data_IF_374884804252
#
_entry.id   IF_374884804252
#
_cell.length_a   1.000
_cell.length_b   1.000
_cell.length_c   1.000
_cell.angle_alpha   90.00
_cell.angle_beta   90.00
_cell.angle_gamma   90.00
#
_symmetry.space_group_name_H-M   'P 1'
#
loop_
_entity.id
_entity.type
_entity.pdbx_description
1 polymer ?
#
# COMPACT_ATOMS: atom_id res chain seq x y z
N UNK A 1 53.24 17.79 -17.87
CA UNK A 1 53.95 16.00 -18.36
C UNK A 1 55.22 15.16 -17.62
N UNK A 2 54.85 14.82 -16.64
CA UNK A 2 55.42 13.75 -15.74
C UNK A 2 54.51 12.58 -15.68
N UNK A 3 55.62 10.99 -16.31
CA UNK A 3 55.50 10.06 -16.56
C UNK A 3 54.61 9.03 -15.46
N UNK A 4 53.85 8.43 -14.99
CA UNK A 4 54.87 6.86 -14.32
C UNK A 4 53.26 5.90 -15.06
N UNK A 5 54.23 4.51 -14.94
CA UNK A 5 53.81 3.54 -16.04
C UNK A 5 53.20 2.67 -15.30
N UNK A 6 52.08 1.70 -15.77
CA UNK A 6 51.62 0.79 -15.09
C UNK A 6 52.76 -0.57 -15.42
N UNK A 7 53.34 -1.72 -14.75
CA UNK A 7 52.84 -2.93 -15.64
C UNK A 7 52.09 -3.66 -15.53
N UNK A 8 52.05 -4.64 -16.27
CA UNK A 8 51.23 -6.07 -16.54
C UNK A 8 51.85 -7.00 -15.45
N UNK A 9 51.30 -7.74 -15.11
CA UNK A 9 51.48 -9.08 -14.68
C UNK A 9 50.84 -9.96 -14.58
N UNK A 10 51.27 -11.02 -15.93
CA UNK A 10 50.39 -12.51 -15.81
C UNK A 10 50.73 -13.30 -14.90
N UNK A 11 49.59 -14.25 -14.43
CA UNK A 11 50.41 -15.95 -13.61
C UNK A 11 48.83 -16.68 -13.40
N UNK A 12 49.02 -17.32 -14.69
CA UNK A 12 49.29 -18.89 -14.17
C UNK A 12 48.32 -19.33 -13.48
N UNK A 13 47.54 -20.68 -14.07
CA UNK A 13 46.80 -21.32 -12.75
C UNK A 13 47.31 -22.33 -12.01
N UNK A 14 46.61 -22.86 -11.67
CA UNK A 14 46.72 -24.30 -10.58
C UNK A 14 45.64 -24.78 -10.06
N UNK A 15 45.00 -25.80 -11.00
CA UNK A 15 43.53 -26.40 -10.67
C UNK A 15 44.65 -27.76 -9.43
N UNK A 16 43.27 -27.89 -8.47
CA UNK A 16 43.41 -29.34 -7.42
C UNK A 16 41.95 -29.61 -6.93
N UNK A 17 41.21 -29.88 -6.89
CA UNK A 17 40.33 -31.29 -6.33
C UNK A 17 39.87 -31.09 -4.96
N UNK A 18 38.25 -31.25 -5.30
CA UNK A 18 37.38 -31.11 -4.17
C UNK A 18 38.28 -32.08 -3.17
N UNK A 19 37.52 -32.52 -1.96
CA UNK A 19 37.06 -33.70 -1.24
C UNK A 19 35.33 -33.71 -1.41
N UNK A 20 34.80 -34.82 -1.88
CA UNK A 20 33.50 -36.29 -1.97
C UNK A 20 33.08 -36.47 -0.45
N UNK A 21 32.38 -35.55 0.01
CA UNK A 21 31.77 -36.14 0.96
C UNK A 21 30.35 -35.37 1.59
N UNK A 22 29.11 -35.92 1.70
CA UNK A 22 27.58 -35.63 2.02
C UNK A 22 26.57 -35.69 0.64
N UNK A 23 27.17 -36.41 -0.08
CA UNK A 23 26.36 -36.47 -1.21
C UNK A 23 25.97 -37.94 -1.57
N UNK A 24 26.25 -39.08 -0.07
CA UNK A 24 24.79 -40.43 0.00
C UNK A 24 24.82 -40.64 1.52
N UNK A 25 23.76 -40.23 1.49
CA UNK A 25 22.66 -41.12 2.63
C UNK A 25 21.02 -40.03 2.43
N UNK A 26 20.12 -39.84 1.45
CA UNK A 26 19.02 -39.55 1.58
C UNK A 26 18.28 -39.71 0.69
N UNK A 27 18.58 -40.79 -0.50
CA UNK A 27 17.37 -41.31 -1.33
C UNK A 27 17.51 -42.44 -1.79
N UNK A 28 17.95 -43.18 -1.03
CA UNK A 28 17.10 -44.72 -1.29
C UNK A 28 17.05 -45.38 0.04
N UNK A 29 15.60 -45.15 0.18
CA UNK A 29 14.48 -46.68 0.94
C UNK A 29 13.14 -45.98 0.90
N UNK A 30 12.68 -46.18 -0.43
CA UNK A 30 10.73 -46.73 -0.01
C UNK A 30 10.64 -47.38 -1.49
N UNK A 31 10.63 -48.67 -1.79
CA UNK A 31 10.10 -49.46 -2.73
C UNK A 31 10.35 -51.09 -1.94
N UNK A 32 9.00 -51.23 -1.92
CA UNK A 32 8.63 -52.93 -1.62
C UNK A 32 9.19 -53.98 -0.07
N UNK A 33 7.88 -53.60 0.59
CA UNK A 33 7.96 -55.55 1.12
C UNK A 33 6.41 -55.44 1.28
N UNK A 34 6.00 -55.92 0.20
CA UNK A 34 4.69 -57.08 0.78
C UNK A 34 5.13 -58.16 1.16
N UNK A 35 4.90 -58.50 2.69
CA UNK A 35 4.48 -59.81 3.68
C UNK A 35 3.36 -59.76 4.64
N UNK A 36 2.73 -60.61 4.29
CA UNK A 36 1.89 -60.85 5.32
C UNK A 36 1.15 -60.93 7.06
N UNK A 37 0.37 -60.15 7.28
CA UNK A 37 -0.11 -60.64 8.27
C UNK A 37 -2.17 -60.77 8.30
N UNK A 38 -1.97 -61.86 8.11
CA UNK A 38 -3.37 -62.44 8.39
C UNK A 38 -3.37 -62.90 9.67
N UNK A 39 -5.06 -62.63 10.44
CA UNK A 39 -5.61 -63.45 11.31
C UNK A 39 -5.71 -62.23 12.69
N UNK A 40 -6.63 -62.48 13.84
CA UNK A 40 -8.13 -63.31 13.80
C UNK A 40 -8.39 -62.99 15.24
N UNK A 41 -9.14 -61.93 15.32
CA UNK A 41 -10.07 -62.45 16.87
C UNK A 41 -11.24 -62.25 16.78
N UNK A 42 -11.94 -62.91 16.41
CA UNK A 42 -13.34 -63.01 16.59
C UNK A 42 -14.27 -63.14 18.19
N UNK A 43 -15.15 -62.26 18.67
CA UNK A 43 -16.71 -62.45 18.96
C UNK A 43 -17.53 -62.04 19.33
N UNK A 44 -18.74 -61.38 18.56
CA UNK A 44 -19.70 -62.05 18.79
C UNK A 44 -20.54 -61.53 20.03
N UNK A 45 -21.31 -60.42 19.86
CA UNK A 45 -22.59 -60.82 20.97
C UNK A 45 -23.95 -59.89 19.27
N UNK A 46 -24.41 -61.08 19.12
CA UNK A 46 -25.89 -60.76 18.47
C UNK A 46 -27.05 -60.32 19.41
N UNK A 47 -27.92 -59.93 18.96
CA UNK A 47 -29.69 -59.99 18.28
C UNK A 47 -29.92 -58.64 17.53
N UNK A 48 -30.68 -59.20 16.64
CA UNK A 48 -31.60 -58.64 15.92
C UNK A 48 -32.88 -58.13 16.35
N UNK A 49 -33.47 -57.29 16.00
CA UNK A 49 -34.94 -57.12 15.11
C UNK A 49 -34.89 -56.61 13.93
N UNK A 50 -35.63 -56.86 13.22
CA UNK A 50 -35.80 -56.48 11.52
C UNK A 50 -37.33 -56.34 11.17
N UNK A 51 -37.05 -54.95 10.71
CA UNK A 51 -39.23 -54.66 9.58
C UNK A 51 -38.38 -53.15 9.07
N UNK A 52 -37.36 -53.34 7.81
CA UNK A 52 -38.47 -52.87 6.09
C UNK A 52 -39.38 -51.85 6.46
N UNK A 53 -39.40 -51.08 6.25
CA UNK A 53 -40.17 -50.91 4.47
C UNK A 53 -38.98 -49.70 3.95
N UNK A 54 -39.27 -49.91 2.69
CA UNK A 54 -39.01 -49.08 1.54
C UNK A 54 -40.20 -48.09 0.88
N UNK A 55 -38.79 -47.08 0.04
CA UNK A 55 -39.51 -46.30 -0.79
C UNK A 55 -39.97 -44.75 -0.41
N UNK A 56 -39.76 -44.17 -0.60
CA UNK A 56 -39.54 -43.19 -1.64
C UNK A 56 -38.54 -42.22 -1.88
N UNK A 57 -37.77 -42.13 -2.82
CA UNK A 57 -36.50 -41.61 -3.22
C UNK A 57 -36.79 -40.30 -3.85
N UNK A 58 -37.30 -38.94 -3.27
CA UNK A 58 -37.32 -37.52 -3.50
C UNK A 58 -36.17 -36.67 -4.00
N UNK A 59 -36.31 -37.13 -6.01
CA UNK A 59 -34.77 -36.60 -6.49
C UNK A 59 -35.33 -35.00 -6.61
N UNK A 60 -35.39 -34.27 -5.82
CA UNK A 60 -35.10 -32.61 -6.01
C UNK A 60 -33.96 -32.37 -6.72
N UNK A 61 -33.66 -32.70 -8.10
CA UNK A 61 -32.66 -31.79 -9.12
C UNK A 61 -32.95 -30.84 -8.73
N UNK A 62 -32.32 -29.97 -8.11
CA UNK A 62 -32.24 -27.91 -7.89
C UNK A 62 -31.54 -28.05 -9.14
N UNK A 63 -32.24 -27.35 -10.12
CA UNK A 63 -31.91 -27.07 -11.38
C UNK A 63 -31.07 -26.14 -10.68
N UNK A 64 -29.28 -25.85 -11.59
CA UNK A 64 -28.50 -24.76 -11.45
C UNK A 64 -29.39 -23.14 -11.22
N UNK A 65 -29.91 -22.68 -10.54
CA UNK A 65 -29.92 -21.21 -10.77
C UNK A 65 -28.42 -20.69 -11.77
N UNK A 66 -29.16 -20.74 -12.84
CA UNK A 66 -27.62 -20.04 -13.53
C UNK A 66 -26.94 -18.51 -12.81
N UNK A 67 -25.39 -19.00 -12.82
CA UNK A 67 -24.89 -17.90 -12.14
C UNK A 67 -24.36 -17.35 -13.61
N UNK A 68 -25.66 -16.40 -13.88
CA UNK A 68 -25.08 -15.23 -14.79
C UNK A 68 -24.53 -14.11 -13.96
N UNK A 69 -24.89 -13.98 -12.76
CA UNK A 69 -24.11 -12.70 -11.99
C UNK A 69 -22.81 -12.45 -11.88
N UNK A 70 -22.23 -13.34 -11.95
CA UNK A 70 -20.78 -13.73 -11.35
C UNK A 70 -19.80 -13.71 -13.04
N UNK A 71 -19.85 -13.74 -14.16
CA UNK A 71 -19.25 -13.90 -14.88
C UNK A 71 -18.83 -12.51 -15.43
N UNK A 72 -19.76 -11.17 -15.22
CA UNK A 72 -19.90 -10.47 -15.86
C UNK A 72 -18.67 -9.30 -14.66
N UNK A 73 -18.68 -9.36 -13.31
CA UNK A 73 -18.16 -8.91 -12.37
C UNK A 73 -16.44 -8.87 -12.51
N UNK A 74 -16.10 -10.81 -12.67
CA UNK A 74 -14.75 -11.08 -13.12
C UNK A 74 -14.32 -10.25 -14.07
N UNK A 75 -15.12 -10.02 -15.15
CA UNK A 75 -14.44 -9.53 -16.47
C UNK A 75 -14.14 -8.01 -15.87
N UNK A 76 -15.35 -6.97 -15.47
CA UNK A 76 -14.82 -5.81 -15.20
C UNK A 76 -13.30 -5.76 -14.25
N UNK A 77 -13.78 -6.67 -13.06
CA UNK A 77 -12.26 -6.62 -12.41
C UNK A 77 -10.98 -6.67 -13.18
N UNK A 78 -11.17 -7.77 -14.23
CA UNK A 78 -9.77 -8.55 -15.12
C UNK A 78 -9.92 -7.39 -16.02
N UNK A 79 -10.80 -6.29 -16.16
CA UNK A 79 -10.38 -5.24 -17.37
C UNK A 79 -9.99 -3.73 -15.95
N UNK A 80 -10.33 -3.82 -15.44
CA UNK A 80 -9.81 -2.63 -14.27
C UNK A 80 -8.23 -2.93 -13.63
N UNK A 81 -7.98 -4.25 -13.70
CA UNK A 81 -6.47 -5.04 -13.00
C UNK A 81 -5.47 -4.56 -14.24
N UNK A 82 -5.72 -4.53 -15.80
CA UNK A 82 -5.05 -4.71 -16.67
C UNK A 82 -4.99 -2.71 -16.81
N UNK A 83 -5.92 -2.20 -17.09
CA UNK A 83 -6.31 -0.78 -17.04
C UNK A 83 -5.43 -0.08 -15.63
N UNK A 84 -5.18 -0.51 -14.68
CA UNK A 84 -4.61 -0.10 -13.01
C UNK A 84 -2.56 -0.55 -13.62
N UNK A 85 -2.48 -1.79 -14.00
CA UNK A 85 -1.03 -1.80 -14.61
C UNK A 85 -0.62 -1.30 -15.71
N UNK A 86 -1.27 -0.81 -17.07
CA UNK A 86 -1.14 0.03 -17.98
C UNK A 86 -0.74 1.34 -17.43
N UNK A 87 -1.86 1.80 -16.46
CA UNK A 87 -1.62 3.16 -15.63
C UNK A 87 -0.18 3.31 -15.48
N UNK A 88 -0.09 2.27 -14.54
CA UNK A 88 1.48 2.40 -13.79
C UNK A 88 2.60 2.50 -14.38
N UNK A 89 2.46 1.39 -15.47
CA UNK A 89 3.35 1.47 -16.54
C UNK A 89 3.74 2.71 -17.29
N UNK A 90 2.63 3.14 -18.01
CA UNK A 90 2.65 4.63 -18.16
C UNK A 90 3.06 5.92 -17.48
N UNK A 91 2.55 5.35 -15.89
CA UNK A 91 3.35 6.51 -14.97
C UNK A 91 4.82 6.69 -14.96
N UNK A 92 5.40 5.11 -14.68
CA UNK A 92 6.84 4.77 -14.35
C UNK A 92 7.59 5.69 -15.24
N UNK A 93 6.72 5.25 -17.05
CA UNK A 93 7.21 6.09 -18.05
C UNK A 93 7.48 7.05 -18.36
N UNK A 94 6.46 7.79 -17.76
CA UNK A 94 6.36 9.08 -18.15
C UNK A 94 7.12 10.26 -17.02
N UNK A 95 6.81 9.61 -15.63
CA UNK A 95 7.15 10.57 -14.36
C UNK A 95 8.87 10.12 -14.06
N UNK A 96 9.08 8.70 -14.66
CA UNK A 96 10.67 8.54 -14.18
C UNK A 96 11.20 8.87 -15.40
N UNK A 97 11.01 8.27 -16.08
CA UNK A 97 12.36 7.71 -17.26
C UNK A 97 12.48 9.07 -18.51
N UNK A 98 11.32 9.56 -18.95
CA UNK A 98 11.03 10.67 -19.59
C UNK A 98 11.52 11.75 -19.56
N UNK A 99 12.08 12.33 -20.23
CA UNK A 99 12.64 13.84 -19.92
C UNK A 99 11.39 15.04 -20.22
N UNK A 100 9.87 14.04 -20.96
CA UNK A 100 9.02 15.03 -20.90
C UNK A 100 7.90 15.62 -19.69
N UNK A 101 8.04 14.70 -18.71
CA UNK A 101 7.86 15.24 -17.34
C UNK A 101 8.53 16.70 -17.23
N UNK A 102 7.49 17.60 -16.30
CA UNK A 102 8.37 18.82 -15.83
C UNK A 102 9.26 18.33 -14.92
N UNK A 103 10.29 18.92 -14.39
CA UNK A 103 11.93 18.33 -13.98
C UNK A 103 12.92 17.65 -14.74
N UNK A 104 13.85 17.70 -13.79
CA UNK A 104 15.25 16.01 -14.18
C UNK A 104 14.24 14.93 -13.78
N UNK A 105 14.14 13.93 -15.18
CA UNK A 105 14.34 12.92 -14.74
C UNK A 105 15.39 12.19 -13.75
N UNK A 106 14.88 10.84 -13.09
CA UNK A 106 15.12 10.12 -12.06
C UNK A 106 16.93 9.84 -12.21
N UNK A 107 17.08 9.64 -13.60
CA UNK A 107 19.17 9.61 -14.06
C UNK A 107 19.67 10.67 -14.39
N UNK A 108 18.95 11.96 -14.14
CA UNK A 108 20.05 13.16 -14.04
C UNK A 108 19.16 13.95 -12.79
N UNK A 109 18.96 13.86 -11.93
CA UNK A 109 18.33 14.31 -10.90
C UNK A 109 19.35 14.97 -10.33
N UNK A 110 19.54 16.63 -10.16
CA UNK A 110 19.70 17.58 -9.93
C UNK A 110 20.37 17.47 -8.42
N UNK A 111 21.52 18.28 -7.91
CA UNK A 111 21.98 18.30 -6.42
C UNK A 111 21.01 18.96 -5.61
N UNK A 112 20.09 20.39 -6.49
CA UNK A 112 19.42 20.90 -5.67
C UNK A 112 18.48 20.32 -5.47
N UNK A 113 17.40 19.89 -6.46
CA UNK A 113 16.36 18.56 -6.10
C UNK A 113 16.22 18.05 -5.20
N UNK A 114 17.39 17.49 -4.88
CA UNK A 114 17.68 16.29 -3.86
C UNK A 114 18.09 17.20 -2.51
N UNK A 115 18.86 18.13 -2.71
CA UNK A 115 18.73 19.52 -0.80
C UNK A 115 17.31 19.64 -0.35
N UNK A 116 16.33 20.23 -1.82
CA UNK A 116 15.07 20.56 -1.83
C UNK A 116 14.09 19.58 -1.21
N UNK A 117 14.09 18.25 -1.56
CA UNK A 117 13.59 17.37 -0.92
C UNK A 117 13.97 16.95 0.32
N UNK A 118 15.14 16.78 0.88
CA UNK A 118 15.90 16.65 2.13
C UNK A 118 15.09 18.06 3.12
N UNK A 119 15.38 19.24 2.66
CA UNK A 119 14.97 20.29 3.32
C UNK A 119 13.05 20.14 3.53
N UNK A 120 12.55 19.15 2.70
CA UNK A 120 11.04 19.17 3.08
C UNK A 120 11.27 17.96 3.81
N UNK A 121 12.00 16.99 3.44
CA UNK A 121 11.56 15.85 4.80
C UNK A 121 11.95 16.33 6.29
N UNK A 122 12.91 17.44 6.23
CA UNK A 122 13.23 17.88 7.71
C UNK A 122 12.19 18.41 8.25
N UNK A 123 11.71 19.13 7.25
CA UNK A 123 9.91 19.78 8.03
C UNK A 123 9.20 19.21 8.22
N UNK A 124 9.53 17.84 7.89
CA UNK A 124 7.91 16.66 7.76
C UNK A 124 6.92 16.77 9.06
N UNK A 125 5.58 17.04 8.56
CA UNK A 125 4.79 17.56 9.62
C UNK A 125 4.86 18.90 10.50
N UNK A 126 5.62 19.60 9.70
CA UNK A 126 5.80 20.96 10.66
C UNK A 126 6.55 20.55 12.13
N UNK A 127 7.05 19.58 12.21
CA UNK A 127 7.54 19.07 13.50
C UNK A 127 8.71 19.94 14.02
N UNK A 128 9.69 20.13 13.07
CA UNK A 128 10.95 21.00 13.32
C UNK A 128 10.56 22.19 13.00
N UNK A 129 10.02 22.99 11.94
CA UNK A 129 9.77 24.14 11.98
C UNK A 129 8.90 24.76 13.42
N UNK A 130 8.22 24.29 13.76
CA UNK A 130 6.90 24.54 15.30
C UNK A 130 8.15 24.19 16.69
N UNK A 131 8.66 23.62 16.47
CA UNK A 131 9.82 23.46 17.38
C UNK A 131 10.88 24.29 17.56
N UNK A 132 11.53 24.45 16.61
CA UNK A 132 12.32 25.93 16.76
C UNK A 132 11.26 27.05 16.91
N UNK A 133 10.00 27.25 16.29
CA UNK A 133 9.61 28.02 16.78
C UNK A 133 8.93 28.61 18.36
N UNK A 134 9.40 27.56 18.78
CA UNK A 134 9.01 27.84 20.35
C UNK A 134 10.25 27.32 21.40
N UNK A 135 11.56 27.62 20.36
CA UNK A 135 13.11 27.60 21.17
C UNK A 135 13.82 26.80 20.90
N UNK A 136 12.80 25.54 20.56
CA UNK A 136 13.61 24.16 20.41
C UNK A 136 14.78 24.05 19.52
N UNK A 137 16.04 24.65 19.15
CA UNK A 137 16.91 24.74 18.25
C UNK A 137 17.88 23.49 18.14
N UNK A 138 17.23 22.15 18.37
CA UNK A 138 18.62 21.05 18.62
C UNK A 138 18.65 20.65 17.03
N UNK A 139 17.93 21.50 15.95
CA UNK A 139 18.26 21.15 14.46
C UNK A 139 17.44 22.49 13.72
N UNK A 140 18.17 23.66 13.22
CA UNK A 140 18.00 24.72 12.17
C UNK A 140 17.07 24.02 10.86
N UNK A 141 15.57 24.38 10.96
CA UNK A 141 14.77 24.07 10.10
C UNK A 141 14.69 24.70 8.48
N UNK A 142 15.13 24.12 7.61
CA UNK A 142 15.50 24.79 6.28
C UNK A 142 14.23 25.68 6.08
N UNK A 143 14.26 26.61 5.39
CA UNK A 143 13.46 27.56 5.05
C UNK A 143 13.34 27.11 3.69
N UNK A 144 12.03 26.98 3.53
CA UNK A 144 11.16 26.82 2.13
C UNK A 144 10.50 27.57 1.88
N UNK A 145 10.37 27.48 0.41
CA UNK A 145 9.08 28.58 0.27
C UNK A 145 7.25 27.75 1.00
N UNK A 146 6.76 28.72 1.46
CA UNK A 146 5.66 27.99 2.20
C UNK A 146 4.27 27.51 1.86
N UNK A 147 4.80 27.88 0.05
CA UNK A 147 3.55 26.58 -0.80
C UNK A 147 4.30 25.14 -0.99
N UNK A 148 5.51 24.97 -1.10
CA UNK A 148 5.80 23.96 -1.22
C UNK A 148 5.73 23.45 -0.29
N UNK A 149 6.25 23.41 0.96
CA UNK A 149 6.42 22.61 2.43
C UNK A 149 4.96 21.83 2.83
N UNK A 150 3.79 23.70 2.83
CA UNK A 150 2.51 23.05 2.36
C UNK A 150 1.72 22.15 1.71
N UNK A 151 2.68 21.79 0.14
CA UNK A 151 1.86 20.85 -0.47
C UNK A 151 2.38 19.68 -0.03
N UNK A 152 3.79 19.51 0.31
CA UNK A 152 4.68 18.17 0.50
C UNK A 152 3.69 17.77 1.89
N UNK A 153 3.49 18.28 2.89
CA UNK A 153 3.06 17.96 4.09
C UNK A 153 1.67 17.77 3.92
N UNK A 154 0.77 18.72 3.33
CA UNK A 154 -0.86 18.23 2.45
C UNK A 154 -0.90 16.66 2.19
N UNK A 155 0.20 16.14 1.15
CA UNK A 155 0.35 15.01 0.67
C UNK A 155 0.44 13.94 1.93
N UNK A 156 1.47 13.99 2.24
CA UNK A 156 2.03 12.69 3.76
C UNK A 156 1.20 12.84 4.49
N UNK A 157 0.29 14.03 5.08
CA UNK A 157 -0.69 13.60 6.01
C UNK A 157 -1.60 12.82 5.28
N UNK A 158 -1.90 12.75 4.37
CA UNK A 158 -3.16 11.88 3.08
C UNK A 158 -2.80 10.73 3.50
N UNK A 159 -1.33 10.64 3.14
CA UNK A 159 -0.52 9.14 2.72
C UNK A 159 -0.72 8.44 4.12
N UNK A 160 -0.74 8.91 5.18
CA UNK A 160 -0.67 8.59 7.12
C UNK A 160 -2.16 7.97 6.79
N UNK A 161 -3.44 9.12 6.85
CA UNK A 161 -4.54 8.69 6.73
C UNK A 161 -4.82 7.47 5.97
N UNK A 162 -4.56 7.20 4.75
CA UNK A 162 -4.27 6.03 3.92
C UNK A 162 -4.42 4.64 5.21
N UNK A 163 -2.85 5.01 6.13
CA UNK A 163 -2.53 3.62 6.42
C UNK A 163 -3.81 2.77 7.62
N UNK A 164 -4.71 3.08 7.96
CA UNK A 164 -5.73 2.45 8.45
C UNK A 164 -6.63 1.51 7.96
N UNK A 165 -6.92 2.52 6.36
CA UNK A 165 -7.76 1.95 5.55
C UNK A 165 -7.14 0.82 4.47
N UNK A 166 -5.78 0.79 4.12
CA UNK A 166 -4.89 -0.25 3.75
C UNK A 166 -4.94 -1.15 4.32
N UNK A 167 -4.78 -1.36 5.55
CA UNK A 167 -5.07 -2.54 6.96
C UNK A 167 -6.44 -3.03 7.42
N UNK A 168 -7.01 -2.13 7.10
CA UNK A 168 -8.96 -2.41 7.17
C UNK A 168 -9.15 -3.25 5.62
N UNK A 169 -8.87 -3.06 5.02
CA UNK A 169 -9.46 -3.70 3.31
C UNK A 169 -9.08 -5.01 3.59
N UNK A 170 -10.53 -5.37 3.04
CA UNK A 170 -11.36 -6.66 2.72
C UNK A 170 -10.44 -7.43 1.99
N UNK A 171 -9.66 -6.76 0.46
CA UNK A 171 -9.09 -7.55 -0.11
C UNK A 171 -7.01 -7.26 -0.13
N UNK A 172 -6.94 -7.24 1.51
CA UNK A 172 -5.71 -6.69 1.65
C UNK A 172 -4.41 -8.02 1.56
N UNK A 173 -5.66 -9.29 2.10
CA UNK A 173 -4.69 -10.77 1.72
C UNK A 173 -4.57 -11.27 0.03
N UNK A 174 -4.85 -10.74 -0.79
CA UNK A 174 -4.15 -10.73 -2.06
C UNK A 174 -3.27 -9.81 -2.19
N UNK A 175 -2.75 -9.00 -1.41
CA UNK A 175 -1.51 -8.40 -1.39
C UNK A 175 -0.49 -9.68 -0.97
N UNK A 176 0.35 -9.79 -1.41
CA UNK A 176 1.46 -11.15 -0.93
C UNK A 176 2.31 -10.44 -0.03
N UNK A 177 2.82 -9.21 -0.14
CA UNK A 177 3.76 -8.39 0.62
C UNK A 177 3.37 -7.90 1.66
N UNK A 178 4.70 -7.41 2.58
CA UNK A 178 3.83 -6.61 3.94
C UNK A 178 3.24 -5.08 3.61
N UNK A 179 1.87 -5.30 3.74
CA UNK A 179 1.12 -3.53 4.08
C UNK A 179 1.89 -2.83 4.56
N UNK A 180 3.22 -2.83 6.03
CA UNK A 180 3.88 -2.18 6.43
C UNK A 180 4.91 -1.39 5.40
N UNK A 181 5.45 -2.72 4.22
CA UNK A 181 6.44 -2.10 3.68
C UNK A 181 6.06 -1.14 2.50
N UNK A 182 4.80 -1.60 2.32
CA UNK A 182 4.21 -1.17 1.45
C UNK A 182 3.48 0.68 1.92
N UNK A 183 3.43 0.60 3.01
CA UNK A 183 2.48 2.24 3.50
C UNK A 183 4.23 2.63 3.75
N UNK A 184 5.09 2.14 4.57
CA UNK A 184 6.42 2.74 4.71
C UNK A 184 7.12 3.32 3.12
N UNK A 185 6.93 2.67 2.15
CA UNK A 185 7.41 3.06 0.41
C UNK A 185 6.44 4.04 0.42
N UNK A 186 5.03 3.83 0.79
CA UNK A 186 4.21 5.07 0.10
C UNK A 186 4.06 6.23 0.90
N UNK A 187 4.72 6.68 2.06
CA UNK A 187 5.18 7.60 2.44
C UNK A 187 6.16 8.43 2.22
N UNK A 188 6.75 7.84 0.85
CA UNK A 188 8.23 8.24 0.39
C UNK A 188 7.43 8.56 -1.81
N UNK A 189 7.27 7.67 -1.86
CA UNK A 189 6.51 7.77 -3.33
C UNK A 189 5.37 6.99 -3.68
N UNK A 190 4.26 7.83 -3.32
CA UNK A 190 3.08 7.47 -3.32
C UNK A 190 2.61 6.69 -4.20
N UNK A 191 2.39 7.61 -5.24
CA UNK A 191 1.52 7.23 -6.50
C UNK A 191 2.24 5.94 -7.23
N UNK A 192 3.54 5.81 -6.87
CA UNK A 192 4.33 4.32 -7.30
C UNK A 192 3.80 2.90 -6.53
N UNK A 193 3.49 3.42 -5.69
CA UNK A 193 2.82 2.20 -4.39
C UNK A 193 1.40 2.10 -4.59
N UNK A 194 0.72 2.83 -4.62
CA UNK A 194 -0.80 3.04 -4.48
C UNK A 194 -1.38 2.25 -5.84
N UNK A 195 -0.82 2.36 -7.07
CA UNK A 195 -1.64 1.60 -8.13
C UNK A 195 -1.41 0.11 -8.17
N UNK A 196 -0.09 -0.24 -8.05
CA UNK A 196 0.23 -1.48 -7.90
C UNK A 196 -0.97 -2.55 -6.71
N UNK A 197 -1.07 -1.76 -5.69
CA UNK A 197 -1.90 -2.38 -4.81
C UNK A 197 -3.29 -2.67 -5.08
N UNK A 198 -3.59 -1.64 -5.58
CA UNK A 198 -5.07 -1.42 -6.44
C UNK A 198 -5.16 -2.51 -7.69
N UNK A 199 -4.30 -2.86 -8.27
CA UNK A 199 -4.39 -3.86 -9.21
C UNK A 199 -4.15 -5.03 -8.89
N UNK A 200 -3.55 -5.24 -7.83
CA UNK A 200 -2.98 -6.63 -6.82
C UNK A 200 -4.12 -6.76 -5.90
N UNK A 201 -4.84 -5.93 -5.56
CA UNK A 201 -6.10 -6.32 -4.37
C UNK A 201 -7.40 -6.96 -5.21
N UNK A 202 -6.95 -7.17 -6.63
CA UNK A 202 -7.83 -7.40 -7.71
C UNK A 202 -7.66 -8.96 -8.44
N UNK A 203 -6.74 -9.48 -7.89
CA UNK A 203 -6.46 -11.26 -8.07
C UNK A 203 -7.51 -12.10 -7.27
N UNK A 204 -7.57 -13.11 -7.80
CA UNK A 204 -8.15 -14.10 -7.32
C UNK A 204 -7.49 -14.33 -6.31
N UNK A 205 -8.69 -14.74 -4.78
CA UNK A 205 -8.28 -15.33 -3.58
C UNK A 205 -7.92 -16.70 -3.69
N UNK A 206 -6.58 -16.58 -3.43
CA UNK A 206 -6.19 -18.43 -3.09
C UNK A 206 -6.94 -18.99 -1.98
N UNK A 207 -7.50 -20.11 -2.30
CA UNK A 207 -8.78 -20.78 -1.85
C UNK A 207 -7.94 -21.49 -0.84
N UNK A 208 -6.78 -21.18 -0.49
CA UNK A 208 -5.79 -21.93 0.76
C UNK A 208 -5.25 -20.97 1.79
N UNK A 209 -6.00 -19.74 1.20
CA UNK A 209 -4.92 -18.64 2.26
C UNK A 209 -6.24 -17.93 3.37
N UNK A 210 -5.56 -18.40 4.51
CA UNK A 210 -6.69 -18.22 5.91
C UNK A 210 -6.04 -16.55 6.06
N UNK A 211 -7.57 -15.72 6.77
CA UNK A 211 -7.05 -14.43 6.95
C UNK A 211 -5.26 -14.01 7.62
N UNK A 212 -4.42 -12.85 6.89
CA UNK A 212 -3.54 -12.96 7.48
C UNK A 212 -3.79 -12.15 8.79
N UNK A 213 -2.84 -12.83 9.89
CA UNK A 213 -3.01 -11.98 11.07
C UNK A 213 -1.88 -9.85 10.33
N UNK A 214 -2.43 -9.48 10.87
CA UNK A 214 -2.65 -8.18 10.90
C UNK A 214 -1.25 -8.02 11.76
N UNK A 215 -0.29 -7.42 11.25
CA UNK A 215 1.05 -6.56 11.94
C UNK A 215 1.11 -6.14 13.25
N UNK A 216 1.74 -5.84 13.66
CA UNK A 216 1.91 -4.77 15.17
C UNK A 216 1.48 -3.54 14.82
N UNK A 217 2.34 -3.15 13.52
CA UNK A 217 2.22 -1.79 13.26
C UNK A 217 0.46 -1.02 12.66
N UNK A 218 -0.26 -2.18 12.20
CA UNK A 218 -1.51 -2.06 11.33
C UNK A 218 -2.68 -2.52 12.27
N UNK A 219 -2.02 -3.22 13.35
CA UNK A 219 -3.75 -3.23 14.83
C UNK A 219 -2.79 -2.16 15.49
N UNK A 220 -1.96 -1.07 15.46
CA UNK A 220 -1.50 -0.19 16.24
C UNK A 220 -2.83 0.77 15.73
N UNK A 221 -2.22 1.26 14.03
CA UNK A 221 -2.71 1.90 13.38
C UNK A 221 -4.31 1.78 13.26
N UNK A 222 -4.77 0.82 13.20
CA UNK A 222 -6.55 0.74 13.43
C UNK A 222 -6.98 0.69 14.55
N UNK A 223 -6.51 0.42 15.64
CA UNK A 223 -7.34 0.68 17.18
C UNK A 223 -6.71 2.62 17.22
N UNK A 224 -5.61 3.00 16.54
CA UNK A 224 -5.81 4.20 16.70
C UNK A 224 -6.18 5.01 15.48
N UNK A 225 -7.43 3.75 14.67
CA UNK A 225 -7.79 5.14 13.96
C UNK A 225 -8.21 6.14 14.10
N UNK A 226 -8.51 6.97 14.53
CA UNK A 226 -9.61 8.29 15.02
C UNK A 226 -8.38 8.93 15.73
N UNK A 227 -7.25 8.45 16.46
CA UNK A 227 -6.16 9.44 16.03
C UNK A 227 -5.04 9.65 15.30
N UNK A 228 -4.77 9.02 14.14
CA UNK A 228 -4.61 8.92 13.10
C UNK A 228 -5.00 9.90 12.38
N UNK A 229 -6.20 9.65 11.57
CA UNK A 229 -7.59 10.32 10.86
C UNK A 229 -7.40 11.90 11.81
N UNK A 230 -7.53 12.34 13.06
CA UNK A 230 -7.65 13.69 13.60
C UNK A 230 -6.16 14.50 12.89
N UNK A 231 -5.35 13.76 13.50
CA UNK A 231 -4.06 14.07 13.06
C UNK A 231 -3.44 14.55 11.77
N UNK A 232 -4.08 13.24 10.94
CA UNK A 232 -3.61 13.78 9.29
C UNK A 232 -4.49 15.03 8.74
N UNK A 233 -5.98 14.45 9.23
CA UNK A 233 -7.13 15.85 8.76
C UNK A 233 -6.54 17.17 9.29
N UNK A 234 -5.90 17.06 10.86
CA UNK A 234 -5.12 18.56 11.30
C UNK A 234 -3.57 18.86 10.58
N UNK A 235 -3.29 18.36 10.30
CA UNK A 235 -1.85 18.63 9.43
C UNK A 235 -2.24 18.95 7.85
N UNK A 236 -3.56 18.01 7.46
CA UNK A 236 -3.76 18.53 5.66
C UNK A 236 -4.14 20.57 6.26
N UNK A 237 -4.90 20.34 6.83
CA UNK A 237 -5.83 21.66 7.17
C UNK A 237 -4.27 23.04 7.99
N UNK A 238 -3.57 22.47 8.65
CA UNK A 238 -2.13 23.14 8.84
C UNK A 238 -1.67 23.55 7.65
N UNK A 239 -1.74 22.39 6.96
CA UNK A 239 -0.75 22.38 5.38
C UNK A 239 -1.59 23.96 4.37
N UNK A 240 -2.57 23.50 4.38
CA UNK A 240 -3.85 24.91 3.56
C UNK A 240 -3.05 26.05 4.19
N UNK A 241 -3.50 25.93 5.37
CA UNK A 241 -3.40 27.36 5.92
C UNK A 241 -1.89 28.05 6.23
N UNK A 242 -0.82 27.41 6.17
CA UNK A 242 0.28 27.46 5.78
C UNK A 242 0.96 27.98 4.49
N UNK A 243 0.62 27.28 3.71
CA UNK A 243 0.94 27.93 2.17
C UNK A 243 -0.13 28.89 2.31
N UNK A 244 -0.96 29.60 2.50
CA UNK A 244 -1.91 30.48 2.46
C UNK A 244 -1.20 31.83 3.24
N UNK A 245 -0.83 31.62 4.27
CA UNK A 245 -0.57 32.39 5.64
C UNK A 245 1.13 32.16 6.26
N UNK A 246 1.42 30.99 6.06
CA UNK A 246 2.26 30.90 6.45
C UNK A 246 3.96 31.43 6.02
N UNK A 247 4.73 31.99 7.53
CA UNK A 247 5.97 33.26 7.29
C UNK A 247 5.77 34.49 6.63
N UNK A 248 4.38 34.73 6.71
CA UNK A 248 3.78 36.10 6.56
C UNK A 248 4.97 37.35 6.59
N UNK A 249 5.85 36.92 6.99
CA UNK A 249 7.05 38.16 7.44
C UNK A 249 8.08 37.94 6.83
N UNK A 250 8.05 36.41 6.29
CA UNK A 250 9.25 36.22 5.18
C UNK A 250 9.52 37.00 3.83
N UNK A 251 9.29 37.55 3.29
CA UNK A 251 9.37 38.32 2.03
C UNK A 251 8.69 37.28 0.92
N UNK A 252 7.91 36.03 1.42
CA UNK A 252 7.65 35.35 0.57
C UNK A 252 6.47 35.59 -0.34
N UNK A 253 6.14 36.98 -0.28
CA UNK A 253 5.25 37.41 -1.04
C UNK A 253 3.71 37.28 -0.86
N UNK A 254 2.67 38.14 -1.21
CA UNK A 254 0.98 38.05 -0.95
C UNK A 254 0.50 36.13 -1.62
N UNK A 255 -0.61 36.26 -1.27
CA UNK A 255 -1.26 35.11 -2.14
C UNK A 255 -1.09 35.00 -3.27
N UNK A 256 -1.23 36.25 -4.35
CA UNK A 256 -1.18 36.41 -5.84
C UNK A 256 0.77 35.47 -5.97
N UNK A 257 1.72 36.17 -5.62
CA UNK A 257 2.80 36.02 -5.66
C UNK A 257 3.04 34.40 -5.18
N UNK A 258 2.84 33.49 -4.42
CA UNK A 258 2.57 32.52 -3.85
C UNK A 258 1.83 31.34 -5.07
N UNK A 259 0.45 32.08 -5.45
CA UNK A 259 0.34 31.64 -6.69
C UNK A 259 0.75 31.25 -7.70
N UNK A 260 1.53 32.13 -8.26
CA UNK A 260 2.80 32.27 -9.24
C UNK A 260 3.79 31.38 -9.02
N UNK A 261 4.21 31.23 -7.67
CA UNK A 261 5.23 30.03 -7.17
C UNK A 261 4.67 29.14 -7.49
N UNK A 262 3.90 28.60 -7.12
CA UNK A 262 3.07 27.43 -7.09
C UNK A 262 3.32 26.92 -8.47
N UNK A 263 2.28 27.95 -9.61
CA UNK A 263 2.25 27.18 -11.22
C UNK A 263 4.00 26.93 -11.55
N UNK A 264 4.72 28.60 -11.11
CA UNK A 264 6.44 27.50 -11.40
C UNK A 264 6.86 26.63 -10.87
N UNK A 265 6.76 26.33 -9.75
CA UNK A 265 7.21 25.10 -8.73
C UNK A 265 6.61 23.45 -9.62
N UNK A 266 5.46 23.61 -10.20
CA UNK A 266 4.84 22.42 -10.34
C UNK A 266 5.05 21.99 -12.00
N UNK A 267 5.64 23.20 -12.55
CA UNK A 267 6.21 23.43 -14.10
C UNK A 267 7.84 22.89 -14.08
N UNK A 268 8.60 23.45 -13.10
CA UNK A 268 9.64 23.36 -13.06
C UNK A 268 10.55 21.93 -12.39
N UNK A 269 9.90 21.50 -10.91
CA UNK A 269 9.97 20.27 -10.18
C UNK A 269 9.03 19.45 -10.31
N UNK A 270 9.86 17.96 -10.74
CA UNK A 270 9.59 16.52 -10.85
C UNK A 270 8.51 16.52 -9.60
N UNK A 271 9.28 16.44 -8.25
CA UNK A 271 8.93 16.06 -7.26
C UNK A 271 7.51 16.71 -7.00
N UNK A 272 7.47 18.15 -6.90
CA UNK A 272 5.98 18.92 -7.02
C UNK A 272 4.85 18.45 -8.02
N UNK A 273 5.34 17.93 -9.19
CA UNK A 273 4.31 17.69 -10.23
C UNK A 273 4.54 16.51 -9.67
N UNK A 274 4.83 15.09 -8.88
CA UNK A 274 4.57 13.69 -8.35
C UNK A 274 3.43 14.41 -7.88
N UNK A 275 3.21 15.17 -6.79
CA UNK A 275 2.39 15.24 -5.40
C UNK A 275 0.81 15.31 -6.71
N UNK A 276 0.74 16.67 -7.90
CA UNK A 276 -0.48 16.77 -8.21
C UNK A 276 -1.15 15.20 -8.68
N UNK A 277 -0.33 14.67 -9.01
CA UNK A 277 -0.63 13.02 -9.48
C UNK A 277 -1.02 12.38 -8.16
N UNK A 278 -0.67 11.99 -7.16
CA UNK A 278 -0.73 12.02 -6.00
C UNK A 278 -2.37 12.33 -5.50
N UNK A 279 -2.43 13.80 -5.58
CA UNK A 279 -3.59 14.32 -4.98
C UNK A 279 -4.90 13.69 -6.07
N UNK A 280 -4.41 13.38 -7.19
CA UNK A 280 -5.31 12.86 -8.07
C UNK A 280 -5.81 11.20 -8.11
N UNK A 281 -4.74 10.54 -7.74
CA UNK A 281 -4.90 9.06 -7.44
C UNK A 281 -6.14 9.28 -6.32
N UNK A 282 -5.20 9.41 -5.22
CA UNK A 282 -6.22 9.60 -4.08
C UNK A 282 -7.62 10.14 -3.65
N UNK A 283 -7.87 11.01 -4.45
CA UNK A 283 -9.16 11.38 -4.72
C UNK A 283 -10.27 10.73 -5.75
N UNK A 284 -9.08 9.91 -6.35
CA UNK A 284 -9.62 8.55 -7.01
C UNK A 284 -9.73 7.49 -6.75
N UNK A 285 -8.92 6.96 -5.85
CA UNK A 285 -8.66 5.52 -5.19
C UNK A 285 -9.13 5.93 -3.25
N UNK A 286 -9.28 7.28 -2.57
CA UNK A 286 -10.38 7.00 -1.60
C UNK A 286 -11.76 6.69 -1.21
N UNK A 287 -12.30 7.34 -2.39
CA UNK A 287 -13.76 6.74 -2.51
C UNK A 287 -13.85 5.56 -2.85
N UNK A 288 -12.83 4.53 -3.47
CA UNK A 288 -13.32 3.33 -4.20
C UNK A 288 -12.79 2.31 -2.99
N UNK A 289 -12.03 2.42 -2.10
CA UNK A 289 -10.95 1.66 -1.10
C UNK A 289 -12.48 1.77 -0.13
N UNK A 290 -12.78 3.13 0.54
CA UNK A 290 -13.73 3.36 1.21
C UNK A 290 -15.14 2.53 0.89
N UNK A 291 -15.44 2.87 -0.37
CA UNK A 291 -16.72 2.11 -0.70
C UNK A 291 -16.84 0.75 -1.16
N UNK A 292 -15.98 -0.05 -0.73
CA UNK A 292 -15.59 -1.69 -0.97
C UNK A 292 -15.67 -1.85 1.00
N UNK A 293 -15.35 -0.97 1.73
CA UNK A 293 -14.82 -1.38 3.18
C UNK A 293 -15.86 -0.48 4.08
N UNK A 294 -17.15 -0.26 3.44
CA UNK A 294 -18.23 0.72 4.23
C UNK A 294 -18.88 -0.60 5.59
N UNK A 295 -18.73 -2.06 5.27
CA UNK A 295 -19.00 -2.79 6.13
C UNK A 295 -18.03 -2.87 7.24
N UNK A 296 -16.85 -2.14 7.25
CA UNK A 296 -16.31 -1.83 8.73
C UNK A 296 -16.61 -0.36 9.17
N UNK A 297 -17.10 -0.13 8.95
CA UNK A 297 -18.12 1.39 9.59
C UNK A 297 -18.80 1.16 9.97
N UNK A 298 -19.32 1.55 11.43
CA UNK A 298 -20.88 1.59 12.11
C UNK A 298 -21.77 1.78 11.81
N UNK A 299 -22.83 1.15 11.53
CA UNK A 299 -24.30 0.38 11.12
C UNK A 299 -24.87 1.64 11.09
N UNK A 300 -24.68 3.10 11.82
CA UNK A 300 -25.51 3.94 12.14
C UNK A 300 -24.43 4.99 10.87
N UNK A 301 -23.82 5.12 10.77
CA UNK A 301 -22.77 5.82 9.84
C UNK A 301 -22.11 5.95 8.74
N UNK A 302 -22.73 4.73 8.05
CA UNK A 302 -22.63 3.98 7.04
C UNK A 302 -23.07 5.04 5.88
N UNK A 303 -24.33 5.52 5.64
CA UNK A 303 -24.59 6.83 4.73
C UNK A 303 -23.81 7.93 4.71
N UNK A 304 -23.82 8.65 5.71
CA UNK A 304 -23.19 9.85 6.01
C UNK A 304 -21.26 9.40 5.51
N UNK A 305 -20.78 8.61 6.01
CA UNK A 305 -19.42 7.70 5.47
C UNK A 305 -19.73 7.23 3.66
N UNK A 306 -20.46 6.78 3.03
CA UNK A 306 -21.00 6.57 1.69
C UNK A 306 -20.79 8.07 0.56
N UNK A 307 -21.60 8.58 1.79
CA UNK A 307 -21.59 10.35 0.73
C UNK A 307 -20.24 11.06 1.26
N UNK A 308 -19.67 11.33 1.81
CA UNK A 308 -18.41 11.93 2.38
C UNK A 308 -17.08 11.35 1.83
N UNK A 309 -17.01 9.81 1.63
CA UNK A 309 -16.11 9.23 0.60
C UNK A 309 -15.64 9.96 -0.23
N UNK A 310 -16.18 10.59 -1.28
CA UNK A 310 -16.18 11.78 -2.01
C UNK A 310 -15.59 12.61 -2.10
N UNK A 311 -15.27 13.29 -0.88
CA UNK A 311 -14.91 14.46 -0.29
C UNK A 311 -13.03 14.13 -0.09
N UNK A 312 -12.31 14.98 -1.02
CA UNK A 312 -10.31 14.82 -0.79
C UNK A 312 -10.67 15.09 0.90
N UNK A 313 -9.69 14.04 1.68
CA UNK A 313 -9.12 14.03 3.37
C UNK A 313 -10.63 13.67 4.25
N UNK A 314 -11.81 14.48 4.50
CA UNK A 314 -12.88 14.55 4.93
C UNK A 314 -13.73 13.18 4.83
N UNK A 315 -13.76 12.44 3.64
CA UNK A 315 -14.20 11.35 3.62
C UNK A 315 -13.04 10.00 4.31
N UNK A 316 -12.26 10.11 4.24
CA UNK A 316 -11.05 9.34 5.05
C UNK A 316 -11.27 9.76 6.44
N UNK A 317 -11.31 10.88 6.76
CA UNK A 317 -11.31 10.86 7.98
C UNK A 317 -12.22 10.56 8.94
N UNK A 318 -13.68 10.73 7.88
CA UNK A 318 -14.92 9.73 8.41
C UNK A 318 -15.26 8.53 8.63
N UNK A 319 -14.25 8.13 7.55
CA UNK A 319 -14.33 6.60 7.53
C UNK A 319 -13.10 5.89 8.68
N UNK A 320 -12.14 6.85 9.10
CA UNK A 320 -11.68 6.82 10.62
C UNK A 320 -11.94 6.53 11.58
N UNK A 321 -12.73 7.97 12.06
CA UNK A 321 -13.67 8.17 13.07
C UNK A 321 -14.37 7.19 13.53
N UNK A 322 -15.30 6.80 12.20
CA UNK A 322 -16.54 5.97 12.34
C UNK A 322 -16.08 3.96 12.09
N UNK A 323 -14.57 4.01 12.00
CA UNK A 323 -14.46 2.51 11.89
C UNK A 323 -14.68 1.74 12.79
N UNK A 324 -15.39 0.52 13.24
CA UNK A 324 -15.69 -0.42 13.57
C UNK A 324 -14.80 -1.90 13.19
N UNK A 325 -14.11 -2.49 14.51
CA UNK A 325 -13.50 -3.52 14.30
C UNK A 325 -13.74 -4.62 14.68
N UNK A 326 -15.17 -4.51 15.10
CA UNK A 326 -15.84 -5.84 15.78
C UNK A 326 -16.17 -6.76 15.10
N UNK A 327 -16.40 -6.63 13.92
CA UNK A 327 -17.22 -7.33 12.75
C UNK A 327 -15.55 -8.28 12.37
N UNK A 328 -14.71 -8.25 12.70
CA UNK A 328 -12.97 -9.15 12.50
C UNK A 328 -13.15 -10.28 13.17
N UNK A 329 -14.09 -9.68 14.63
CA UNK A 329 -13.57 -11.10 15.59
C UNK A 329 -14.83 -12.07 15.80
N UNK A 330 -15.93 -12.13 14.89
CA UNK A 330 -16.81 -13.44 14.64
C UNK A 330 -16.57 -14.64 13.90
#
# INVERSE_FOLDING_TARGET
MILLASPSATYLGHCLQMPLQIRRNFLRTSEISAVDRRNRWQTLDCFQIRTRDNHLKCGARRKPETATVDVGDDRLRRIARYLLWTAEAVYILWLFLLPFAPGDPVWAISSETVNSLLGLSLNFFFVLPLANSVGIHFLEAPVLHPMAEGLFNFVIAWTLMFAPLLYTDRKRDRYRFSLDLLWGLMMFLTNTFLIPYMALRLNDADPVDKPSKRSRLGEAMTKGAPIVGLTGATVCLISALWSLYGRGDGGFGGLMDRWQYLIGYLGSERLAYAFVWDICLYTIFQPWLIGENLQNVKKSKIELVSYLRFVPVFGLLAYLLFLNLENEAN
#
